data_IF_244288108604
#
_entry.id   IF_244288108604
#
_cell.length_a   1.000
_cell.length_b   1.000
_cell.length_c   1.000
_cell.angle_alpha   90.00
_cell.angle_beta   90.00
_cell.angle_gamma   90.00
#
_symmetry.space_group_name_H-M   'P 1'
#
loop_
_entity.id
_entity.type
_entity.pdbx_description
1 polymer ?
#
# COMPACT_ATOMS: atom_id res chain seq x y z
N UNK A 1 20.05 -21.48 -21.33
CA UNK A 1 18.53 -20.70 -20.71
C UNK A 1 18.62 -19.09 -20.50
N UNK A 2 18.57 -18.26 -21.51
CA UNK A 2 18.82 -17.21 -21.61
C UNK A 2 18.46 -16.37 -20.00
N UNK A 3 19.02 -15.16 -20.12
CA UNK A 3 18.36 -14.28 -18.95
C UNK A 3 17.63 -13.32 -19.99
N UNK A 4 16.11 -13.13 -19.54
CA UNK A 4 15.67 -11.97 -20.40
C UNK A 4 15.96 -10.94 -20.32
N UNK A 5 16.42 -9.89 -21.67
CA UNK A 5 17.03 -8.34 -21.10
C UNK A 5 15.20 -7.59 -21.31
N UNK A 6 15.10 -7.12 -19.55
CA UNK A 6 14.39 -5.65 -19.69
C UNK A 6 14.72 -4.51 -19.52
N UNK A 7 14.74 -4.17 -20.99
CA UNK A 7 15.07 -2.52 -20.91
C UNK A 7 14.14 -1.43 -20.20
N UNK A 8 14.41 -0.98 -19.45
CA UNK A 8 13.45 0.34 -19.03
C UNK A 8 13.52 1.33 -19.76
N UNK A 9 12.70 2.03 -20.66
CA UNK A 9 12.47 2.95 -21.71
C UNK A 9 11.43 4.17 -20.66
N UNK A 10 12.57 5.37 -20.68
CA UNK A 10 11.54 6.24 -20.07
C UNK A 10 11.21 7.37 -21.10
N UNK A 11 9.98 7.05 -21.13
CA UNK A 11 9.35 8.23 -22.12
C UNK A 11 9.40 9.70 -21.63
N UNK A 12 9.94 10.26 -22.95
CA UNK A 12 10.32 12.03 -23.05
C UNK A 12 10.56 12.35 -24.07
N UNK A 13 9.31 12.60 -24.81
CA UNK A 13 9.41 13.46 -26.11
C UNK A 13 10.04 13.52 -27.34
N UNK A 14 10.14 14.07 -28.11
CA UNK A 14 10.62 13.52 -29.72
C UNK A 14 12.05 13.53 -29.84
N UNK A 15 12.95 12.94 -29.14
CA UNK A 15 14.17 13.18 -30.01
C UNK A 15 15.27 11.87 -28.52
N UNK A 16 14.99 10.82 -29.07
CA UNK A 16 15.76 9.54 -28.40
C UNK A 16 17.33 10.08 -28.68
N UNK A 17 17.97 10.27 -27.03
CA UNK A 17 19.43 10.37 -27.05
C UNK A 17 19.85 9.39 -26.77
N UNK A 18 20.85 8.08 -27.47
CA UNK A 18 21.41 6.63 -26.74
C UNK A 18 22.26 7.05 -25.63
N UNK A 19 22.03 8.07 -24.27
CA UNK A 19 22.78 7.51 -23.38
C UNK A 19 23.90 6.37 -23.73
N UNK A 20 25.26 6.11 -23.94
CA UNK A 20 26.52 5.14 -23.48
C UNK A 20 26.57 5.02 -21.94
N UNK A 21 26.10 4.54 -21.17
CA UNK A 21 26.82 4.34 -19.87
C UNK A 21 28.10 3.32 -20.48
N UNK A 22 29.45 3.90 -19.59
CA UNK A 22 30.52 3.44 -19.89
C UNK A 22 31.13 2.74 -19.12
N UNK A 23 30.58 1.38 -19.14
CA UNK A 23 30.87 0.60 -17.62
C UNK A 23 32.84 0.13 -17.39
N UNK A 24 32.80 0.73 -15.87
CA UNK A 24 34.05 0.92 -15.40
C UNK A 24 34.44 -1.05 -15.45
N UNK A 25 35.11 -1.97 -16.35
CA UNK A 25 35.94 -2.94 -16.17
C UNK A 25 36.11 -2.97 -15.22
N UNK A 26 35.72 -3.94 -13.62
CA UNK A 26 36.59 -4.07 -12.42
C UNK A 26 37.49 -6.02 -13.07
N UNK A 27 38.16 -5.60 -13.03
CA UNK A 27 39.40 -6.46 -13.34
C UNK A 27 39.22 -7.60 -11.95
N UNK A 28 38.22 -8.72 -11.78
CA UNK A 28 38.64 -9.15 -10.30
C UNK A 28 39.97 -10.29 -10.98
N UNK A 29 41.14 -10.28 -10.12
CA UNK A 29 41.79 -10.90 -10.35
C UNK A 29 41.64 -12.46 -9.86
N UNK A 30 41.69 -13.32 -10.84
CA UNK A 30 41.48 -14.60 -10.70
C UNK A 30 42.59 -14.97 -9.10
N UNK A 31 42.01 -15.31 -8.10
CA UNK A 31 42.94 -15.79 -7.04
C UNK A 31 42.43 -17.11 -7.50
N UNK A 32 43.70 -18.80 -7.79
CA UNK A 32 42.84 -19.86 -7.77
C UNK A 32 42.63 -20.31 -6.51
N UNK A 33 41.09 -20.74 -6.35
CA UNK A 33 40.82 -21.32 -5.27
C UNK A 33 41.28 -23.08 -4.97
N UNK A 34 41.33 -22.95 -3.92
CA UNK A 34 41.75 -24.56 -3.48
C UNK A 34 40.25 -25.72 -3.77
N UNK A 35 40.13 -26.60 -4.29
CA UNK A 35 38.90 -27.82 -4.43
C UNK A 35 38.63 -27.84 -2.86
N UNK A 36 37.20 -27.36 -2.84
CA UNK A 36 36.77 -27.67 -1.31
C UNK A 36 35.68 -28.66 -1.47
N UNK A 37 35.21 -29.48 -0.59
CA UNK A 37 34.51 -30.43 -1.19
C UNK A 37 32.90 -30.15 -0.87
N UNK A 38 32.41 -30.85 -1.68
CA UNK A 38 30.55 -30.77 -2.15
C UNK A 38 30.16 -30.43 -0.59
N UNK A 39 30.57 -31.21 0.40
CA UNK A 39 29.48 -31.31 1.93
C UNK A 39 29.56 -29.95 2.16
N UNK A 40 30.32 -29.12 2.26
CA UNK A 40 30.54 -27.43 2.54
C UNK A 40 29.50 -26.55 2.11
N UNK A 41 29.05 -26.95 0.08
CA UNK A 41 28.88 -25.95 -0.19
C UNK A 41 26.89 -25.90 0.26
N UNK A 42 26.72 -27.82 1.04
CA UNK A 42 25.29 -27.72 1.33
C UNK A 42 25.14 -27.34 2.21
N UNK A 43 25.91 -27.06 3.53
CA UNK A 43 25.94 -26.62 4.80
C UNK A 43 25.13 -25.11 4.24
N UNK A 44 25.93 -24.41 3.83
CA UNK A 44 25.59 -22.79 3.51
C UNK A 44 24.62 -22.32 2.83
N UNK A 45 23.63 -23.33 2.01
CA UNK A 45 22.11 -23.04 1.46
C UNK A 45 21.29 -22.93 2.62
N UNK A 46 21.64 -24.04 3.79
CA UNK A 46 20.81 -24.22 5.08
C UNK A 46 20.66 -23.14 5.53
N UNK A 47 21.20 -22.32 6.04
CA UNK A 47 21.04 -21.09 7.13
C UNK A 47 20.45 -19.68 7.04
N UNK A 48 19.98 -19.70 5.28
CA UNK A 48 19.48 -18.20 4.83
C UNK A 48 18.08 -18.11 4.65
N UNK A 49 17.29 -19.27 5.14
CA UNK A 49 15.97 -18.99 5.44
C UNK A 49 15.25 -18.85 6.94
N UNK A 50 16.00 -18.62 7.70
CA UNK A 50 15.11 -18.12 8.99
C UNK A 50 15.17 -16.68 9.40
N UNK A 51 15.64 -15.70 8.56
CA UNK A 51 15.11 -14.38 8.71
C UNK A 51 14.68 -14.27 7.11
N UNK A 52 13.79 -14.43 6.51
CA UNK A 52 12.79 -14.16 5.35
C UNK A 52 11.32 -14.61 6.53
N UNK A 53 11.46 -13.42 7.35
CA UNK A 53 10.18 -13.21 7.98
C UNK A 53 9.33 -12.52 6.96
N UNK A 54 8.11 -12.15 6.96
CA UNK A 54 7.24 -11.72 5.99
C UNK A 54 7.32 -10.12 5.88
N UNK A 55 8.29 -9.82 5.09
CA UNK A 55 8.18 -8.54 4.80
C UNK A 55 6.77 -7.62 5.27
N UNK A 56 6.66 -7.12 6.51
CA UNK A 56 5.86 -6.31 6.55
C UNK A 56 6.66 -5.27 6.18
N UNK A 57 6.11 -4.47 5.31
CA UNK A 57 6.14 -3.23 5.31
C UNK A 57 5.29 -2.90 6.30
N UNK A 58 5.77 -1.97 6.93
CA UNK A 58 4.80 -0.73 7.59
C UNK A 58 3.76 -0.42 6.52
N UNK A 59 2.84 -0.60 6.69
CA UNK A 59 1.73 0.04 5.66
C UNK A 59 1.47 1.13 6.36
N UNK A 60 2.71 2.18 5.62
CA UNK A 60 2.27 3.27 6.12
C UNK A 60 0.78 3.35 7.02
N UNK A 61 0.78 3.78 8.02
CA UNK A 61 -0.24 4.45 8.59
C UNK A 61 -0.55 5.27 8.33
N UNK A 62 -1.63 5.94 7.37
CA UNK A 62 -1.88 6.86 6.93
C UNK A 62 -2.81 7.50 7.79
N UNK A 63 -1.76 7.62 9.16
CA UNK A 63 -2.38 8.61 10.46
C UNK A 63 -3.62 9.62 10.09
N UNK A 64 -3.42 9.82 8.71
CA UNK A 64 -4.43 11.35 8.10
C UNK A 64 -5.50 11.00 7.80
N UNK A 65 -6.09 9.53 7.71
CA UNK A 65 -7.34 9.27 6.71
C UNK A 65 -7.76 8.31 8.13
N UNK A 66 -9.10 8.11 8.19
CA UNK A 66 -9.97 7.85 9.20
C UNK A 66 -11.84 7.77 9.38
N UNK A 67 -12.24 6.97 9.74
CA UNK A 67 -13.78 6.91 9.37
C UNK A 67 -14.47 7.53 10.78
N UNK A 68 -15.07 8.87 9.80
CA UNK A 68 -16.12 9.47 10.71
C UNK A 68 -16.75 9.39 11.36
N UNK A 69 -17.29 9.30 12.37
CA UNK A 69 -18.50 8.90 13.02
C UNK A 69 -19.11 9.95 14.46
N UNK A 70 -19.76 11.17 13.86
CA UNK A 70 -20.14 12.25 14.51
C UNK A 70 -20.81 12.23 16.22
N UNK A 71 -21.19 10.81 16.05
CA UNK A 71 -22.25 10.53 17.16
C UNK A 71 -21.40 8.94 17.78
N UNK A 72 -19.88 8.75 17.66
CA UNK A 72 -19.73 7.71 18.15
C UNK A 72 -19.15 7.65 20.23
N UNK A 73 -19.20 9.45 20.03
CA UNK A 73 -18.70 9.44 21.43
C UNK A 73 -19.79 10.33 22.07
N UNK A 74 -20.78 10.12 21.62
CA UNK A 74 -22.39 10.18 22.57
C UNK A 74 -22.71 9.72 23.69
N UNK A 75 -22.73 10.02 24.91
CA UNK A 75 -23.00 9.04 26.14
C UNK A 75 -23.88 8.09 26.32
N UNK A 76 -25.12 8.27 25.46
CA UNK A 76 -26.63 7.77 25.36
C UNK A 76 -26.22 6.62 24.47
N UNK A 77 -25.42 6.56 23.27
CA UNK A 77 -25.21 5.46 22.43
C UNK A 77 -23.99 4.93 22.17
N UNK A 78 -22.87 5.38 22.98
CA UNK A 78 -21.57 4.78 23.24
C UNK A 78 -21.33 3.36 23.19
N UNK A 79 -21.98 3.09 24.25
CA UNK A 79 -22.13 0.98 24.22
C UNK A 79 -22.60 0.20 22.90
N UNK A 80 -23.30 1.14 22.33
CA UNK A 80 -23.88 0.40 21.34
C UNK A 80 -23.30 0.23 19.92
N UNK A 81 -23.38 -1.13 19.27
CA UNK A 81 -22.43 -1.02 18.20
C UNK A 81 -23.21 -0.12 17.11
N UNK A 82 -22.09 0.63 16.53
CA UNK A 82 -22.21 1.34 15.15
C UNK A 82 -23.09 0.51 14.14
N UNK A 83 -24.56 0.82 14.13
CA UNK A 83 -25.02 0.54 12.94
C UNK A 83 -24.37 1.37 11.59
N UNK A 84 -24.26 1.02 10.81
CA UNK A 84 -23.62 1.41 9.64
C UNK A 84 -24.67 1.28 7.97
N UNK A 85 -26.02 1.89 7.61
CA UNK A 85 -26.61 1.47 7.17
C UNK A 85 -26.53 1.89 5.79
N UNK A 86 -25.97 3.25 5.30
CA UNK A 86 -26.20 3.23 4.03
C UNK A 86 -25.05 4.13 3.43
N UNK A 87 -24.35 5.21 4.58
CA UNK A 87 -23.07 5.72 3.97
C UNK A 87 -22.24 5.99 5.01
N UNK A 88 -20.68 6.23 4.22
CA UNK A 88 -19.87 6.10 5.26
C UNK A 88 -18.67 7.40 4.86
N UNK A 89 -18.60 8.21 6.21
CA UNK A 89 -17.66 9.47 5.80
C UNK A 89 -16.28 9.45 6.17
N UNK A 90 -15.35 9.18 5.08
CA UNK A 90 -13.86 8.80 5.40
C UNK A 90 -13.25 10.57 5.73
N UNK A 91 -12.87 11.01 6.63
CA UNK A 91 -11.90 12.12 6.83
C UNK A 91 -10.41 11.89 6.56
N UNK A 92 -9.85 12.65 5.52
CA UNK A 92 -8.23 13.00 5.49
C UNK A 92 -7.88 14.08 5.34
N UNK A 93 -6.45 14.47 5.49
CA UNK A 93 -5.86 15.21 5.09
C UNK A 93 -4.87 15.27 3.49
N UNK A 94 -5.13 15.98 2.40
CA UNK A 94 -4.73 15.62 1.28
C UNK A 94 -3.14 16.09 1.39
N UNK A 95 -2.18 16.01 2.33
CA UNK A 95 -0.84 16.08 2.51
C UNK A 95 -0.67 14.64 3.32
N UNK A 96 -0.69 13.61 2.54
CA UNK A 96 0.08 12.13 2.75
C UNK A 96 -1.20 11.49 2.70
N UNK A 97 -2.14 11.68 2.31
CA UNK A 97 -3.27 10.40 1.94
C UNK A 97 -3.62 10.45 0.47
N UNK A 98 -3.47 9.52 0.19
CA UNK A 98 -3.59 8.99 -1.69
C UNK A 98 -4.77 8.84 -1.80
N UNK A 99 -5.79 8.97 -2.75
CA UNK A 99 -7.10 8.23 -3.15
C UNK A 99 -7.49 7.05 -2.97
N UNK A 100 -6.58 6.02 -3.50
CA UNK A 100 -6.21 4.64 -3.26
C UNK A 100 -6.18 4.26 -1.70
N UNK A 101 -5.60 5.13 -1.06
CA UNK A 101 -6.11 4.52 0.41
C UNK A 101 -6.96 4.51 1.32
N UNK A 102 -7.79 6.40 0.56
CA UNK A 102 -9.46 6.16 1.32
C UNK A 102 -10.23 5.38 0.29
N UNK A 103 -10.19 4.64 -0.81
CA UNK A 103 -11.29 3.77 -1.18
C UNK A 103 -10.90 2.92 -0.94
N UNK A 104 -9.76 2.03 -0.34
CA UNK A 104 -9.54 0.94 0.28
C UNK A 104 -10.25 0.93 1.74
N UNK A 105 -9.98 2.34 2.48
CA UNK A 105 -10.90 2.35 3.88
C UNK A 105 -12.16 2.26 3.58
N UNK A 106 -12.62 3.03 2.82
CA UNK A 106 -14.05 3.02 2.51
C UNK A 106 -15.07 1.37 1.99
N UNK A 107 -14.00 0.70 1.30
CA UNK A 107 -14.40 -0.44 0.79
C UNK A 107 -14.21 -1.97 1.98
N UNK A 108 -13.06 -1.38 3.12
CA UNK A 108 -12.99 -1.90 4.00
C UNK A 108 -13.92 -1.88 4.72
N UNK A 109 -14.51 -0.97 5.44
CA UNK A 109 -15.77 -0.60 6.31
C UNK A 109 -17.04 -0.93 5.84
N UNK A 110 -17.53 -0.78 3.90
CA UNK A 110 -18.64 -0.78 3.83
C UNK A 110 -19.08 -2.87 3.54
N UNK A 111 -17.73 -3.20 3.25
CA UNK A 111 -17.81 -5.09 3.29
C UNK A 111 -17.63 -5.39 4.84
N UNK A 112 -17.37 -4.85 6.22
CA UNK A 112 -18.03 -5.62 7.46
C UNK A 112 -19.61 -5.70 7.24
N UNK A 113 -20.33 -5.14 6.46
CA UNK A 113 -22.00 -5.68 6.13
C UNK A 113 -22.51 -6.35 5.14
N UNK A 114 -21.17 -6.39 4.37
CA UNK A 114 -21.66 -7.57 3.15
C UNK A 114 -21.73 -6.47 2.23
N UNK A 115 -21.60 -5.16 2.07
CA UNK A 115 -21.74 -3.88 0.68
C UNK A 115 -20.81 -3.64 0.27
N UNK A 116 -20.97 -3.04 -0.84
CA UNK A 116 -19.94 -2.62 -1.75
C UNK A 116 -19.41 -1.04 -1.60
N UNK A 117 -18.51 0.04 -1.41
CA UNK A 117 -18.18 1.01 -1.62
C UNK A 117 -18.20 1.95 -2.57
N UNK A 118 -19.46 2.93 -2.92
CA UNK A 118 -19.49 3.74 -4.08
C UNK A 118 -19.47 5.17 -3.99
N UNK A 119 -18.61 5.45 -4.60
CA UNK A 119 -18.04 7.13 -4.14
C UNK A 119 -19.38 8.19 -4.12
N UNK A 120 -19.32 9.01 -3.12
CA UNK A 120 -21.03 9.84 -3.65
C UNK A 120 -20.35 10.90 -3.98
N UNK A 121 -19.55 11.93 -2.69
CA UNK A 121 -18.95 13.28 -3.14
C UNK A 121 -17.93 13.63 -2.30
N UNK A 122 -17.64 14.58 -2.50
CA UNK A 122 -16.78 15.22 -1.10
C UNK A 122 -17.27 16.45 -0.89
N UNK A 123 -16.59 16.70 0.95
CA UNK A 123 -17.22 17.94 1.61
C UNK A 123 -16.28 18.57 2.40
N UNK A 124 -15.94 19.71 2.90
CA UNK A 124 -15.32 20.21 3.78
C UNK A 124 -15.92 20.77 5.07
N UNK A 125 -17.24 20.47 5.16
CA UNK A 125 -17.59 20.57 6.60
C UNK A 125 -18.02 19.70 6.99
N UNK A 126 -17.40 18.15 6.76
CA UNK A 126 -18.01 17.46 7.77
C UNK A 126 -16.90 17.07 8.78
N UNK A 127 -15.63 17.22 8.48
CA UNK A 127 -14.65 16.54 9.04
C UNK A 127 -14.24 17.84 10.29
N UNK A 128 -12.91 17.02 11.13
CA UNK A 128 -13.00 17.40 11.84
C UNK A 128 -11.11 18.74 11.35
N UNK A 129 -10.81 19.57 12.11
CA UNK A 129 -9.72 20.95 12.08
C UNK A 129 -8.75 20.30 11.16
N UNK A 130 -8.31 19.10 11.35
CA UNK A 130 -6.47 18.92 10.97
C UNK A 130 -6.82 17.77 9.92
N UNK A 131 -8.23 17.24 9.20
CA UNK A 131 -8.64 16.58 8.90
C UNK A 131 -9.73 16.88 7.45
N UNK A 132 -9.65 18.26 7.20
CA UNK A 132 -10.44 18.93 6.50
C UNK A 132 -11.36 18.15 5.38
N UNK A 133 -10.98 17.26 4.97
CA UNK A 133 -11.48 16.56 3.51
C UNK A 133 -12.23 15.70 3.99
N UNK A 134 -13.77 15.53 3.83
CA UNK A 134 -14.48 14.52 3.83
C UNK A 134 -14.30 13.94 2.19
N UNK A 135 -14.52 12.39 2.30
CA UNK A 135 -14.88 11.62 1.13
C UNK A 135 -16.17 11.03 1.48
N UNK A 136 -17.13 11.33 0.81
CA UNK A 136 -18.30 10.13 1.24
C UNK A 136 -18.42 9.53 0.64
N UNK A 137 -18.98 7.95 1.05
CA UNK A 137 -18.98 6.64 0.52
C UNK A 137 -20.51 6.47 0.33
N UNK A 138 -21.53 6.25 -0.46
CA UNK A 138 -22.38 5.02 -0.05
C UNK A 138 -22.10 3.86 0.14
N UNK A 139 -22.57 2.39 1.04
CA UNK A 139 -22.34 1.50 0.82
C UNK A 139 -24.08 0.50 0.24
N UNK A 140 -23.46 0.05 -1.09
CA UNK A 140 -24.56 -0.19 -1.79
C UNK A 140 -24.40 -1.60 -2.03
N UNK A 141 -25.46 -2.37 -2.35
CA UNK A 141 -25.90 -4.03 -2.54
C UNK A 141 -25.51 -4.85 -1.70
N UNK A 142 -26.71 -5.45 -1.21
CA UNK A 142 -27.07 -6.31 -0.55
C UNK A 142 -26.82 -8.02 -1.00
N UNK A 143 -25.30 -8.21 -0.83
CA UNK A 143 -25.76 -9.83 -1.33
C UNK A 143 -26.63 -10.32 0.09
N UNK A 144 -27.82 -10.54 -0.75
CA UNK A 144 -28.49 -11.81 0.12
C UNK A 144 -28.85 -12.69 -0.74
#
# INVERSE_FOLDING_TARGET
MDPVRTANLTYQGPRLKIVRIRERRYRFGMYRAPAIPSAVVLAALLLATACAGPNQSDRAEDKNAFVYNQREFDRTTFTKPTVIPDSITVCYNKFGTTQATIANIAAEECRKFNKTAEFNRLSLLVCPLFTPVAAIYNCVGDKR
#
